data_IF_279665663697
#
_entry.id   IF_279665663697
#
_cell.length_a   1.000
_cell.length_b   1.000
_cell.length_c   1.000
_cell.angle_alpha   90.00
_cell.angle_beta   90.00
_cell.angle_gamma   90.00
#
_symmetry.space_group_name_H-M   'P 1'
#
loop_
_entity.id
_entity.type
_entity.pdbx_description
1 polymer ?
#
# COMPACT_ATOMS: atom_id res chain seq x y z
N UNK A 1 -1.67 -34.81 12.98
CA UNK A 1 -0.39 -34.21 13.36
C UNK A 1 -0.41 -33.67 14.93
N UNK A 2 1.16 -34.00 15.38
CA UNK A 2 1.04 -33.56 17.06
C UNK A 2 1.67 -32.28 16.83
N UNK A 3 0.88 -31.08 18.00
CA UNK A 3 1.47 -30.28 18.20
C UNK A 3 2.68 -29.82 19.19
N UNK A 4 3.82 -29.33 18.86
CA UNK A 4 4.99 -29.40 19.39
C UNK A 4 5.64 -28.34 20.26
N UNK A 5 5.41 -28.18 21.40
CA UNK A 5 5.84 -26.87 22.20
C UNK A 5 7.27 -26.69 21.40
N UNK A 6 6.57 -25.14 21.25
CA UNK A 6 7.91 -24.14 21.15
C UNK A 6 7.92 -24.32 19.13
N UNK A 7 6.70 -24.98 18.53
CA UNK A 7 7.27 -24.33 16.82
C UNK A 7 6.28 -23.67 16.48
N UNK A 8 5.65 -23.20 17.05
CA UNK A 8 4.56 -21.53 17.05
C UNK A 8 5.72 -20.74 17.46
N UNK A 9 5.78 -19.43 16.53
CA UNK A 9 6.59 -18.38 16.94
C UNK A 9 5.70 -17.17 16.47
N UNK A 10 5.13 -16.31 17.32
CA UNK A 10 4.06 -15.53 17.34
C UNK A 10 4.83 -13.88 17.39
N UNK A 11 5.13 -12.74 15.98
CA UNK A 11 5.74 -11.55 16.40
C UNK A 11 4.23 -10.81 15.70
N UNK A 12 4.28 -10.01 16.85
CA UNK A 12 3.08 -8.74 16.54
C UNK A 12 3.73 -7.54 16.04
N UNK A 13 3.28 -6.40 15.24
CA UNK A 13 3.50 -5.58 14.62
C UNK A 13 5.07 -5.85 14.04
N UNK A 14 4.34 -6.42 12.76
CA UNK A 14 5.67 -6.90 11.45
C UNK A 14 6.17 -5.73 10.70
N UNK A 15 5.37 -4.82 11.07
CA UNK A 15 5.68 -3.66 9.44
C UNK A 15 6.97 -2.51 10.47
N UNK A 16 8.21 -1.88 9.73
CA UNK A 16 8.88 -1.52 9.96
C UNK A 16 9.56 -0.48 8.68
N UNK A 17 10.09 0.62 8.96
CA UNK A 17 10.56 1.30 7.77
C UNK A 17 12.42 1.45 8.67
N UNK A 18 13.24 1.48 7.99
CA UNK A 18 14.42 2.31 8.55
C UNK A 18 14.30 3.64 8.68
N UNK A 19 14.78 4.50 9.10
CA UNK A 19 14.94 5.70 9.11
C UNK A 19 16.25 6.18 8.04
N UNK A 20 16.38 5.58 7.79
CA UNK A 20 17.83 5.94 6.49
C UNK A 20 17.49 4.15 5.46
N UNK A 21 17.83 4.69 4.12
CA UNK A 21 17.35 4.32 3.18
C UNK A 21 18.96 3.82 2.38
N UNK A 22 20.01 4.56 2.38
CA UNK A 22 21.23 4.81 2.10
C UNK A 22 21.80 5.74 2.78
N UNK A 23 23.24 5.68 2.86
CA UNK A 23 24.40 6.44 3.66
C UNK A 23 25.43 6.35 3.15
N UNK A 24 26.20 6.57 3.74
CA UNK A 24 28.51 6.54 3.09
C UNK A 24 28.61 5.28 3.30
N UNK A 25 29.28 4.67 1.91
CA UNK A 25 29.43 3.20 2.36
C UNK A 25 27.80 2.28 2.30
N UNK A 26 26.80 2.65 2.27
CA UNK A 26 25.47 1.74 2.32
C UNK A 26 24.34 2.07 1.74
N UNK A 27 23.73 1.07 0.91
CA UNK A 27 22.09 1.13 0.47
C UNK A 27 21.36 -0.39 0.86
N UNK A 28 20.76 0.32 1.63
CA UNK A 28 19.45 -0.77 1.55
C UNK A 28 18.26 -1.65 0.68
N UNK A 29 18.19 -2.80 0.30
CA UNK A 29 17.48 -3.03 -0.62
C UNK A 29 16.25 -4.60 -0.10
N UNK A 30 15.08 -3.82 -0.55
CA UNK A 30 14.18 -4.75 0.00
C UNK A 30 13.90 -4.85 1.59
N UNK A 31 13.87 -5.84 2.06
CA UNK A 31 13.40 -6.29 3.24
C UNK A 31 13.91 -5.51 4.53
N UNK A 32 15.39 -5.53 3.75
CA UNK A 32 17.04 -5.10 4.54
C UNK A 32 16.15 -3.44 4.77
N UNK A 33 15.51 -2.88 4.09
CA UNK A 33 15.06 -1.43 4.46
C UNK A 33 13.88 -0.92 4.95
N UNK A 34 12.90 -2.23 4.36
CA UNK A 34 11.23 -1.83 5.33
C UNK A 34 10.44 -2.68 4.82
N UNK A 35 9.61 -3.14 5.48
CA UNK A 35 8.87 -4.33 5.66
C UNK A 35 7.40 -3.49 5.94
N UNK A 36 6.11 -3.46 5.40
CA UNK A 36 4.84 -3.41 5.14
C UNK A 36 3.82 -4.31 6.05
N UNK A 37 3.73 -5.50 4.90
CA UNK A 37 2.59 -6.16 5.39
C UNK A 37 2.54 -7.52 4.56
N UNK A 38 2.46 -8.45 4.44
CA UNK A 38 2.41 -9.41 3.30
C UNK A 38 0.77 -9.62 2.78
N UNK A 39 -0.34 -8.66 3.13
CA UNK A 39 -1.18 -9.23 2.20
C UNK A 39 -0.74 -8.18 0.65
N UNK A 40 -1.20 -8.60 0.04
CA UNK A 40 -1.28 -8.18 -1.68
C UNK A 40 0.34 -8.33 -2.32
N UNK A 41 1.44 -8.85 -0.94
CA UNK A 41 2.83 -9.50 -1.53
C UNK A 41 3.70 -7.92 -2.26
N UNK A 42 3.25 -6.77 -1.06
CA UNK A 42 4.04 -5.97 -1.86
C UNK A 42 5.49 -5.63 -1.98
N UNK A 43 6.11 -6.91 -1.26
CA UNK A 43 7.80 -7.64 -1.08
C UNK A 43 8.14 -7.45 -2.29
N UNK A 44 7.83 -7.96 -3.11
CA UNK A 44 8.29 -8.12 -4.56
C UNK A 44 8.48 -6.98 -5.38
N UNK A 45 7.59 -6.14 -5.45
CA UNK A 45 7.75 -4.91 -6.21
C UNK A 45 8.80 -4.02 -4.67
N UNK A 46 8.88 -3.94 -3.80
CA UNK A 46 9.63 -3.12 -2.95
C UNK A 46 11.03 -3.73 -3.28
N UNK A 47 11.21 -4.87 -3.48
CA UNK A 47 12.78 -5.45 -3.89
C UNK A 47 13.31 -5.21 -5.25
N UNK A 48 12.09 -4.76 -6.29
CA UNK A 48 12.47 -4.37 -7.92
C UNK A 48 12.62 -3.17 -7.52
N UNK A 49 12.19 -1.97 -7.01
CA UNK A 49 12.19 -0.73 -7.12
C UNK A 49 13.02 -0.59 -6.36
N UNK A 50 13.64 -0.96 -4.95
CA UNK A 50 15.02 -0.83 -4.13
C UNK A 50 16.30 -1.06 -4.90
N UNK A 51 16.05 -2.38 -5.55
CA UNK A 51 17.33 -2.86 -6.12
C UNK A 51 17.74 -2.28 -7.66
N UNK A 52 16.67 -1.25 -7.86
CA UNK A 52 17.24 -1.14 -9.46
C UNK A 52 17.62 0.63 -8.87
N UNK A 53 17.09 0.80 -7.90
CA UNK A 53 17.42 2.39 -7.58
C UNK A 53 18.70 2.39 -6.92
N UNK A 54 19.17 1.46 -6.01
CA UNK A 54 20.29 1.20 -5.46
C UNK A 54 21.51 1.03 -6.80
N UNK A 55 21.27 -0.14 -7.43
CA UNK A 55 22.30 -0.01 -8.78
C UNK A 55 22.74 1.30 -9.25
N UNK A 56 21.23 1.64 -9.73
CA UNK A 56 21.67 3.26 -10.07
C UNK A 56 22.83 4.25 -9.50
N UNK A 57 22.29 4.05 -8.04
CA UNK A 57 22.70 4.99 -6.81
C UNK A 57 24.06 4.94 -7.08
N UNK A 58 24.47 3.29 -6.72
CA UNK A 58 25.95 3.12 -6.86
C UNK A 58 26.96 3.49 -8.13
N UNK A 59 26.66 3.46 -9.73
CA UNK A 59 26.86 3.27 -10.21
C UNK A 59 27.25 5.24 -10.27
N UNK A 60 26.14 6.03 -10.27
CA UNK A 60 26.52 7.17 -9.97
C UNK A 60 27.81 7.73 -9.08
N UNK A 61 27.35 6.94 -7.60
CA UNK A 61 28.69 7.04 -6.96
C UNK A 61 29.87 6.74 -7.17
N UNK A 62 29.98 5.91 -8.16
CA UNK A 62 31.33 5.66 -8.58
C UNK A 62 31.66 6.17 -10.05
N UNK A 63 30.73 6.56 -10.61
CA UNK A 63 31.35 7.49 -11.75
C UNK A 63 31.68 9.08 -11.08
N UNK A 64 31.54 9.35 -10.03
CA UNK A 64 32.35 10.55 -9.36
C UNK A 64 31.24 11.49 -9.24
N UNK A 65 30.17 11.27 -9.83
CA UNK A 65 28.99 12.26 -9.25
C UNK A 65 28.10 12.49 -8.07
N UNK A 66 28.07 13.68 -7.24
CA UNK A 66 27.62 14.13 -6.19
C UNK A 66 26.70 12.95 -5.79
N UNK A 67 27.61 12.24 -4.31
CA UNK A 67 26.75 11.06 -3.88
C UNK A 67 25.96 12.00 -2.60
N UNK A 68 26.59 12.83 -2.01
CA UNK A 68 25.46 13.40 -0.86
C UNK A 68 24.06 14.07 -1.35
N UNK A 69 23.65 14.34 -2.41
CA UNK A 69 22.92 14.86 -3.40
C UNK A 69 21.71 13.75 -3.40
N UNK A 70 22.31 12.67 -3.91
CA UNK A 70 21.27 11.64 -4.78
C UNK A 70 21.36 10.71 -3.69
N UNK A 71 22.05 10.42 -2.55
CA UNK A 71 21.81 9.63 -1.35
C UNK A 71 20.67 10.27 -0.79
N UNK A 72 20.50 11.65 -0.48
CA UNK A 72 19.90 13.08 0.08
C UNK A 72 18.23 12.32 -0.90
N UNK A 73 18.37 12.78 -1.77
CA UNK A 73 16.93 12.18 -2.72
C UNK A 73 16.70 10.27 -2.73
N UNK A 74 17.60 9.75 -2.74
CA UNK A 74 16.79 8.25 -2.49
C UNK A 74 16.17 8.30 -1.18
N UNK A 75 16.36 8.76 -0.15
CA UNK A 75 16.12 8.16 1.30
C UNK A 75 14.55 9.32 1.58
N UNK A 76 14.92 10.60 0.93
CA UNK A 76 13.56 10.96 0.28
C UNK A 76 12.26 10.70 -0.38
N UNK A 77 12.51 9.93 -1.18
CA UNK A 77 11.73 9.02 -2.54
C UNK A 77 11.55 7.72 -1.40
N UNK A 78 12.34 6.90 -1.03
CA UNK A 78 11.72 5.36 -0.56
C UNK A 78 11.03 5.69 0.86
N UNK A 79 11.67 6.94 1.51
CA UNK A 79 10.58 7.55 3.00
C UNK A 79 9.36 8.18 2.23
N UNK A 80 9.07 8.77 1.37
CA UNK A 80 8.10 8.93 0.74
C UNK A 80 6.94 8.08 0.25
N UNK A 81 7.64 6.95 -0.24
CA UNK A 81 7.00 5.87 -1.12
C UNK A 81 6.67 5.07 0.18
N UNK A 82 7.27 4.68 0.77
CA UNK A 82 6.90 3.23 2.26
C UNK A 82 5.66 4.23 2.64
N UNK A 83 5.75 5.82 2.92
CA UNK A 83 4.37 6.10 3.64
C UNK A 83 3.30 6.22 3.08
N UNK A 84 3.34 6.80 1.76
CA UNK A 84 2.18 6.49 1.13
C UNK A 84 1.66 5.18 0.75
N UNK A 85 2.61 4.14 0.31
CA UNK A 85 2.35 2.97 0.15
C UNK A 85 1.46 2.10 1.39
N UNK A 86 1.82 2.79 2.66
CA UNK A 86 1.50 2.01 3.95
C UNK A 86 0.00 2.66 4.10
N UNK A 87 -0.10 4.43 3.48
CA UNK A 87 -1.61 5.19 3.88
C UNK A 87 -2.70 4.65 3.17
N UNK A 88 -2.20 4.54 1.73
CA UNK A 88 -3.25 4.12 0.47
C UNK A 88 -3.64 2.48 0.55
N UNK A 89 -2.87 1.66 1.27
CA UNK A 89 -3.08 0.32 0.97
C UNK A 89 -3.18 -0.53 2.55
N UNK A 90 -2.37 -0.29 3.44
CA UNK A 90 -2.64 -0.68 4.36
C UNK A 90 -3.14 -0.12 5.73
N UNK A 91 -3.09 1.02 5.95
CA UNK A 91 -3.45 1.63 7.30
C UNK A 91 -5.17 1.13 7.49
N UNK A 92 -5.52 0.87 8.03
CA UNK A 92 -6.58 0.47 9.02
C UNK A 92 -7.60 -0.57 8.25
N UNK A 93 -6.83 -1.37 7.13
CA UNK A 93 -7.48 -2.19 6.56
C UNK A 93 -8.10 -3.10 6.58
N UNK A 94 -7.77 -3.45 7.67
CA UNK A 94 -8.25 -4.69 8.54
C UNK A 94 -9.95 -4.79 9.21
N UNK A 95 -10.44 -3.24 8.99
CA UNK A 95 -11.66 -3.64 9.75
C UNK A 95 -12.45 -3.19 8.63
N UNK A 96 -12.13 -3.71 7.17
CA UNK A 96 -13.26 -4.01 6.20
C UNK A 96 -13.05 -5.45 5.74
N UNK A 97 -11.68 -6.12 6.05
CA UNK A 97 -11.45 -7.01 5.31
C UNK A 97 -12.88 -8.18 5.37
N UNK A 98 -12.99 -8.03 6.57
CA UNK A 98 -14.11 -8.94 7.18
C UNK A 98 -15.56 -8.84 6.23
N UNK A 99 -15.58 -8.09 6.03
CA UNK A 99 -16.86 -7.30 5.05
C UNK A 99 -16.68 -7.72 3.88
N UNK A 100 -16.98 -8.65 3.31
CA UNK A 100 -16.96 -9.01 1.49
C UNK A 100 -17.89 -8.18 0.57
N UNK A 101 -18.57 -6.70 1.13
CA UNK A 101 -18.77 -6.27 -0.17
C UNK A 101 -17.87 -4.83 0.08
N UNK A 102 -17.56 -4.42 0.86
CA UNK A 102 -16.14 -3.32 0.98
C UNK A 102 -15.21 -4.40 0.62
N UNK A 103 -14.36 -5.13 1.13
CA UNK A 103 -13.43 -5.91 1.20
C UNK A 103 -13.22 -6.24 -1.14
N UNK A 104 -14.25 -6.38 -1.41
CA UNK A 104 -14.39 -6.81 -2.52
C UNK A 104 -13.87 -5.98 -3.58
N UNK A 105 -14.63 -4.51 -2.94
CA UNK A 105 -14.78 -3.08 -4.09
C UNK A 105 -13.14 -2.85 -3.59
N UNK A 106 -12.93 -2.81 -2.29
CA UNK A 106 -10.99 -2.32 -2.27
C UNK A 106 -10.09 -2.65 -2.92
N UNK A 107 -10.07 -4.28 -3.00
CA UNK A 107 -9.41 -5.07 -3.77
C UNK A 107 -9.60 -4.75 -4.98
N UNK A 108 -10.90 -4.48 -5.89
CA UNK A 108 -11.14 -4.26 -6.89
C UNK A 108 -10.10 -3.07 -7.47
N UNK A 109 -10.60 -1.99 -6.72
CA UNK A 109 -9.43 -0.66 -6.83
C UNK A 109 -8.34 -0.69 -6.37
N UNK A 110 -8.04 -1.62 -5.68
CA UNK A 110 -6.24 -1.36 -5.20
C UNK A 110 -6.11 -1.79 -6.50
N UNK A 111 -6.44 -3.56 -7.21
CA UNK A 111 -5.75 -3.75 -8.00
C UNK A 111 -5.60 -3.31 -9.17
N UNK A 112 -6.41 -2.45 -9.63
CA UNK A 112 -7.01 -1.51 -10.69
C UNK A 112 -5.87 0.01 -10.67
N UNK A 113 -6.03 0.32 -9.79
CA UNK A 113 -4.92 1.61 -9.33
C UNK A 113 -3.38 0.96 -9.28
N UNK A 114 -3.20 0.09 -8.32
CA UNK A 114 -1.74 -0.75 -8.35
C UNK A 114 -1.21 -0.91 -9.93
N UNK A 115 -1.69 -1.99 -10.92
CA UNK A 115 -1.46 -2.00 -12.14
C UNK A 115 -1.69 -0.52 -12.99
N UNK A 116 -2.14 0.18 -13.14
CA UNK A 116 -2.17 1.53 -13.72
C UNK A 116 -1.12 2.54 -13.08
N UNK A 117 -0.54 2.07 -11.82
CA UNK A 117 0.16 3.20 -11.27
C UNK A 117 1.45 3.13 -10.65
N UNK A 118 1.48 1.58 -11.47
CA UNK A 118 2.81 0.79 -10.31
C UNK A 118 3.03 -0.57 -11.53
N UNK A 119 2.51 -1.75 -12.01
CA UNK A 119 2.82 -2.37 -13.26
C UNK A 119 2.80 -1.68 -14.38
N UNK A 120 2.33 -0.97 -15.13
CA UNK A 120 2.35 -0.42 -16.52
C UNK A 120 3.57 0.12 -16.51
N UNK A 121 3.79 0.66 -15.38
CA UNK A 121 5.18 1.97 -15.78
C UNK A 121 6.52 1.31 -16.24
N UNK A 122 7.19 0.38 -15.66
CA UNK A 122 7.98 -0.37 -16.41
C UNK A 122 7.63 -0.73 -17.84
N UNK A 123 6.69 -1.31 -18.35
CA UNK A 123 6.30 -1.46 -19.60
C UNK A 123 6.28 -0.12 -20.70
N UNK A 124 5.78 0.89 -19.91
CA UNK A 124 5.67 2.00 -20.84
C UNK A 124 6.77 3.15 -20.96
N UNK A 125 7.71 3.00 -19.89
CA UNK A 125 8.94 3.69 -19.74
C UNK A 125 9.85 3.31 -19.71
N UNK A 126 10.17 1.72 -19.67
CA UNK A 126 11.36 1.22 -19.67
C UNK A 126 11.53 0.64 -17.89
N UNK A 127 12.93 0.39 -17.85
CA UNK A 127 13.07 -0.15 -16.94
C UNK A 127 13.99 0.79 -15.79
N UNK A 128 13.74 2.01 -16.58
CA UNK A 128 14.59 3.14 -15.09
C UNK A 128 13.06 3.96 -14.80
N UNK A 129 11.95 3.52 -15.06
CA UNK A 129 11.43 3.43 -14.25
C UNK A 129 11.57 2.66 -12.34
N UNK A 130 11.54 1.42 -12.94
CA UNK A 130 12.20 1.03 -11.49
C UNK A 130 13.14 1.92 -10.52
N UNK A 131 13.90 2.88 -11.02
CA UNK A 131 14.68 3.35 -10.25
C UNK A 131 13.71 4.54 -9.11
N UNK A 132 12.65 4.78 -9.51
CA UNK A 132 12.11 5.87 -9.51
C UNK A 132 10.84 4.77 -8.23
N UNK A 133 10.66 4.52 -6.64
CA UNK A 133 9.76 3.74 -6.44
C UNK A 133 8.10 4.42 -6.49
N UNK A 134 7.55 3.47 -6.66
CA UNK A 134 5.92 3.53 -6.61
C UNK A 134 5.28 4.88 -5.34
N UNK A 135 4.49 5.90 -5.83
CA UNK A 135 3.61 6.62 -4.91
C UNK A 135 4.88 7.67 -4.53
N UNK A 136 6.05 7.38 -5.07
CA UNK A 136 7.38 8.70 -4.81
C UNK A 136 6.59 10.02 -5.20
N UNK A 137 7.38 11.38 -5.11
CA UNK A 137 6.87 12.45 -5.76
C UNK A 137 7.15 12.17 -7.55
N UNK A 138 7.77 11.20 -7.88
CA UNK A 138 7.63 11.64 -9.43
C UNK A 138 7.43 9.61 -10.13
N UNK A 139 6.85 9.04 -8.91
CA UNK A 139 6.29 7.49 -8.82
C UNK A 139 5.05 7.48 -9.11
N UNK A 140 4.17 8.63 -9.53
CA UNK A 140 2.87 8.31 -9.52
C UNK A 140 2.17 8.77 -7.85
N UNK A 141 2.69 10.08 -7.37
CA UNK A 141 2.38 9.80 -6.12
C UNK A 141 0.35 10.59 -6.05
N UNK A 142 -0.01 11.09 -6.67
CA UNK A 142 -1.54 10.96 -7.16
C UNK A 142 -2.36 10.09 -7.18
N UNK A 143 -1.85 8.58 -7.77
CA UNK A 143 -2.60 7.49 -7.43
C UNK A 143 -2.79 7.05 -6.17
N UNK A 144 -1.33 6.92 -5.20
CA UNK A 144 -1.41 6.65 -3.57
C UNK A 144 -2.32 7.82 -3.27
N UNK A 145 -2.28 9.06 -3.27
CA UNK A 145 -3.31 9.91 -2.72
C UNK A 145 -5.06 9.51 -3.05
N UNK A 146 -5.21 9.23 -4.21
CA UNK A 146 -6.65 8.39 -4.36
C UNK A 146 -6.59 7.34 -3.78
N UNK A 147 -5.74 6.34 -3.58
CA UNK A 147 -6.22 5.08 -3.06
C UNK A 147 -6.15 4.75 -1.85
N UNK A 148 -5.61 6.10 -0.91
CA UNK A 148 -5.65 6.33 0.79
C UNK A 148 -6.63 7.14 1.19
N UNK A 149 -7.85 8.11 -0.02
CA UNK A 149 -8.60 8.14 -0.12
C UNK A 149 -9.93 7.58 0.26
N UNK A 150 -10.23 6.81 -0.88
CA UNK A 150 -11.40 5.87 -1.03
C UNK A 150 -10.94 4.68 0.41
N UNK A 151 -9.35 4.30 0.59
CA UNK A 151 -9.26 2.94 1.47
C UNK A 151 -9.89 3.66 3.07
N UNK A 152 -9.78 5.16 3.43
CA UNK A 152 -9.91 5.85 4.73
C UNK A 152 -11.35 5.49 4.29
N UNK A 153 -12.10 6.07 3.32
CA UNK A 153 -13.48 5.95 3.66
C UNK A 153 -14.01 4.53 3.25
N UNK A 154 -14.01 3.84 3.14
CA UNK A 154 -13.92 2.55 3.69
C UNK A 154 -14.08 1.74 4.62
N UNK A 155 -13.19 2.51 5.56
CA UNK A 155 -12.77 1.97 6.64
C UNK A 155 -13.82 2.94 7.51
N UNK A 156 -13.93 3.97 7.46
CA UNK A 156 -15.14 4.91 8.11
C UNK A 156 -16.16 4.17 8.09
N UNK A 157 -16.90 3.11 6.49
CA UNK A 157 -18.31 2.86 6.45
C UNK A 157 -18.01 1.51 7.86
N UNK A 158 -17.00 0.93 7.45
CA UNK A 158 -16.80 -0.32 8.15
C UNK A 158 -16.87 -0.42 9.62
N UNK A 159 -16.44 0.70 10.29
CA UNK A 159 -16.47 1.36 11.16
C UNK A 159 -18.22 1.37 11.73
N UNK A 160 -18.90 1.87 10.98
CA UNK A 160 -20.19 2.55 11.42
C UNK A 160 -20.70 1.48 10.85
N UNK A 161 -20.84 0.36 9.92
CA UNK A 161 -21.46 -1.12 10.32
C UNK A 161 -21.40 -1.83 10.89
N UNK A 162 -20.20 -1.80 11.91
CA UNK A 162 -19.69 -2.33 13.35
C UNK A 162 -20.43 -1.97 14.67
N UNK A 163 -20.66 -0.46 14.20
CA UNK A 163 -21.57 0.06 15.07
C UNK A 163 -22.90 -0.47 15.44
N UNK A 164 -23.45 -0.40 14.20
CA UNK A 164 -24.96 -0.61 13.64
C UNK A 164 -25.04 -2.42 14.04
N UNK A 165 -23.95 -3.14 14.16
CA UNK A 165 -24.12 -4.22 13.91
C UNK A 165 -24.22 -5.31 12.82
N UNK A 166 -24.59 -4.30 11.50
CA UNK A 166 -24.34 -5.13 10.19
C UNK A 166 -23.13 -5.34 9.62
N UNK A 167 -22.13 -5.42 9.86
CA UNK A 167 -20.76 -5.53 9.41
C UNK A 167 -20.85 -7.09 8.72
N UNK A 168 -20.57 -7.77 7.79
CA UNK A 168 -19.83 -8.96 7.73
C UNK A 168 -21.99 -9.74 7.34
N UNK A 169 -22.83 -9.40 7.67
CA UNK A 169 -24.37 -9.59 8.03
C UNK A 169 -24.37 -10.38 6.74
N UNK A 170 -24.04 -9.83 5.86
CA UNK A 170 -24.25 -10.44 3.96
C UNK A 170 -23.21 -11.10 3.62
N UNK A 171 -22.02 -11.67 3.76
CA UNK A 171 -21.11 -12.33 3.45
C UNK A 171 -21.33 -13.69 3.06
N UNK A 172 -22.64 -14.56 3.62
CA UNK A 172 -23.18 -15.86 3.46
C UNK A 172 -23.95 -15.77 1.68
N UNK A 173 -24.17 -14.53 1.57
CA UNK A 173 -25.41 -14.32 -0.15
C UNK A 173 -24.10 -14.31 -1.20
N UNK A 174 -22.74 -13.65 -0.85
CA UNK A 174 -21.88 -13.56 -1.89
C UNK A 174 -21.08 -14.59 -2.43
N UNK A 175 -21.78 -15.71 -3.12
CA UNK A 175 -20.45 -16.23 -3.26
C UNK A 175 -19.98 -16.20 -5.09
N UNK A 176 -19.14 -15.08 -5.21
CA UNK A 176 -18.91 -14.90 -6.39
C UNK A 176 -17.83 -14.58 -6.32
N UNK A 177 -16.69 -14.85 -7.47
CA UNK A 177 -15.38 -15.50 -7.52
C UNK A 177 -15.07 -13.38 -7.27
N UNK A 178 -13.94 -13.77 -6.11
CA UNK A 178 -13.21 -12.34 -5.68
C UNK A 178 -12.34 -11.36 -6.76
N UNK A 179 -12.04 -12.51 -7.42
CA UNK A 179 -10.80 -12.25 -8.79
C UNK A 179 -11.51 -12.60 -10.09
N UNK A 180 -11.75 -11.62 -10.68
CA UNK A 180 -12.19 -11.76 -12.34
C UNK A 180 -11.57 -10.88 -12.92
N UNK A 181 -10.10 -10.27 -12.36
CA UNK A 181 -9.56 -9.58 -13.78
C UNK A 181 -8.38 -10.19 -14.49
N UNK A 182 -9.04 -10.28 -15.49
CA UNK A 182 -8.16 -10.48 -16.82
C UNK A 182 -7.34 -9.16 -16.99
N UNK A 183 -5.97 -9.02 -16.58
CA UNK A 183 -5.37 -8.07 -16.60
C UNK A 183 -4.96 -7.72 -18.28
N UNK A 184 -6.06 -7.04 -19.02
CA UNK A 184 -5.88 -6.93 -20.24
C UNK A 184 -6.55 -5.18 -20.49
N UNK A 185 -6.53 -4.76 -22.10
CA UNK A 185 -6.02 -3.58 -22.27
C UNK A 185 -7.84 -2.57 -21.81
N UNK A 186 -8.99 -3.71 -21.34
CA UNK A 186 -10.05 -3.29 -21.07
C UNK A 186 -9.93 -3.08 -19.47
N UNK A 187 -9.08 -2.69 -18.52
CA UNK A 187 -8.70 -2.27 -17.26
C UNK A 187 -9.30 -0.88 -16.65
N UNK A 188 -9.06 -0.20 -17.76
CA UNK A 188 -9.34 1.48 -17.60
C UNK A 188 -11.24 1.25 -17.41
N UNK A 189 -12.06 0.84 -18.62
CA UNK A 189 -13.37 0.76 -17.72
C UNK A 189 -13.84 0.13 -16.78
N UNK A 190 -13.14 -1.21 -16.87
CA UNK A 190 -13.16 -1.79 -15.17
C UNK A 190 -12.84 -1.04 -14.08
N UNK A 191 -11.67 0.05 -14.21
CA UNK A 191 -11.89 0.86 -12.62
C UNK A 191 -12.40 2.09 -12.51
N UNK A 192 -12.81 2.25 -13.86
CA UNK A 192 -13.97 3.13 -13.65
C UNK A 192 -15.71 3.14 -12.93
N UNK A 193 -15.93 1.59 -13.73
CA UNK A 193 -16.79 0.85 -12.87
C UNK A 193 -16.87 0.49 -11.67
N UNK A 194 -15.80 0.11 -11.26
CA UNK A 194 -15.33 0.46 -9.19
C UNK A 194 -15.48 1.48 -8.77
N UNK A 195 -15.28 2.72 -9.41
CA UNK A 195 -15.52 3.85 -8.91
C UNK A 195 -16.76 4.22 -8.99
N UNK A 196 -17.52 4.04 -9.80
CA UNK A 196 -19.21 4.44 -9.96
C UNK A 196 -19.62 3.79 -8.48
N UNK A 197 -18.91 2.19 -8.28
CA UNK A 197 -19.82 1.26 -7.56
C UNK A 197 -19.31 1.78 -5.91
N UNK A 198 -18.26 2.40 -6.00
CA UNK A 198 -17.85 3.25 -4.77
C UNK A 198 -18.50 4.57 -4.22
N UNK A 199 -18.92 5.22 -5.59
CA UNK A 199 -19.63 6.40 -5.31
C UNK A 199 -20.74 6.04 -4.68
N UNK A 200 -22.04 5.19 -5.23
CA UNK A 200 -22.89 4.48 -5.18
C UNK A 200 -23.05 4.21 -3.57
N UNK A 201 -21.92 3.57 -3.20
CA UNK A 201 -21.78 3.44 -1.61
C UNK A 201 -21.75 4.56 -0.56
N UNK A 202 -21.20 5.25 -1.18
CA UNK A 202 -20.99 6.35 -0.32
C UNK A 202 -22.37 7.11 -0.34
N UNK A 203 -23.06 7.00 -1.76
CA UNK A 203 -24.38 7.94 -1.77
C UNK A 203 -25.85 7.10 -0.94
N UNK A 204 -25.31 5.58 -0.57
CA UNK A 204 -26.49 4.74 -0.06
C UNK A 204 -25.80 4.88 1.46
N UNK A 205 -24.93 4.82 1.88
CA UNK A 205 -24.73 5.09 3.54
C UNK A 205 -23.24 5.41 3.46
N UNK A 206 -22.21 5.98 2.49
CA UNK A 206 -20.80 6.59 3.59
C UNK A 206 -21.35 8.25 4.24
N UNK A 207 -22.21 8.72 2.76
CA UNK A 207 -22.73 10.12 3.47
C UNK A 207 -22.57 10.38 5.38
N UNK A 208 -22.96 9.50 5.93
CA UNK A 208 -23.39 8.99 7.36
C UNK A 208 -22.23 9.09 8.31
N UNK A 209 -21.00 9.06 7.56
CA UNK A 209 -19.82 9.47 8.46
C UNK A 209 -18.95 10.32 7.77
N UNK A 210 -19.52 11.08 7.23
CA UNK A 210 -18.81 12.32 6.61
C UNK A 210 -18.40 13.18 7.53
N UNK A 211 -19.29 13.48 8.54
CA UNK A 211 -19.21 14.40 9.94
C UNK A 211 -17.98 13.80 10.64
N UNK A 212 -18.14 12.80 11.07
CA UNK A 212 -17.64 11.74 11.50
C UNK A 212 -15.53 11.65 11.30
N UNK A 213 -15.85 12.03 9.55
CA UNK A 213 -14.69 11.40 9.59
C UNK A 213 -13.36 12.89 9.22
N UNK A 214 -12.46 12.63 10.12
CA UNK A 214 -11.41 13.01 10.16
C UNK A 214 -9.94 12.84 9.65
N UNK A 215 -9.51 13.83 9.18
CA UNK A 215 -8.04 13.26 7.82
C UNK A 215 -7.22 13.51 8.87
N UNK A 216 -7.26 13.96 10.02
CA UNK A 216 -5.98 14.53 11.13
C UNK A 216 -5.80 12.93 11.23
N UNK A 217 -6.44 12.03 11.41
CA UNK A 217 -6.02 10.67 12.27
C UNK A 217 -5.16 10.09 11.17
N UNK A 218 -4.77 10.62 9.97
CA UNK A 218 -3.83 9.83 9.78
C UNK A 218 -2.16 9.89 9.81
N UNK A 219 -2.40 11.24 10.77
CA UNK A 219 -0.84 11.00 10.95
C UNK A 219 -0.31 10.84 12.30
N UNK A 220 -0.80 10.29 13.34
CA UNK A 220 -0.18 9.89 14.36
C UNK A 220 0.70 8.52 14.09
N UNK A 221 2.39 9.24 14.05
CA UNK A 221 3.17 8.26 13.66
C UNK A 221 3.34 6.56 14.71
N UNK A 222 3.18 5.65 14.50
CA UNK A 222 3.43 4.53 14.76
C UNK A 222 4.44 4.35 15.98
N UNK A 223 3.95 4.83 16.77
CA UNK A 223 5.04 5.28 18.31
C UNK A 223 5.84 3.66 18.02
N UNK A 224 6.90 3.78 17.85
CA UNK A 224 7.94 2.96 18.40
C UNK A 224 7.71 2.43 19.96
N UNK A 225 6.99 1.55 20.33
CA UNK A 225 7.13 1.08 21.88
C UNK A 225 8.74 0.88 21.81
N UNK A 226 9.11 1.03 23.00
CA UNK A 226 11.02 0.72 23.29
C UNK A 226 11.24 -0.61 23.65
N UNK A 227 11.36 -1.19 23.02
CA UNK A 227 11.79 -2.60 22.70
C UNK A 227 12.50 -2.88 24.30
N UNK A 228 11.45 -3.90 24.74
CA UNK A 228 11.56 -4.62 26.20
C UNK A 228 12.81 -5.26 26.18
N UNK A 229 14.01 -4.84 26.85
CA UNK A 229 15.35 -5.75 26.82
C UNK A 229 14.94 -7.39 27.93
#
# INVERSE_FOLDING_TARGET
>A
ATFQEGDVHFRRNCAYSCTRYAGNGFVLVGDAAAFMDPFYSPGMDWISFSASAAAALVDSCLSGRSAAERVARHNANFTASHDRWFDAIYRDKYYYMGDHELMTLAFRLDLGSYYLGVVSRPFDRGNAALEVPAFAPNGGKSAGIVMAFYNRRLVSIAKARMERGVWGKSNYRRYHGFISYELNQRLLPRVVGQLAMWILLELREGWRTWFTFNTADTRAPIAAEPAKT
#
